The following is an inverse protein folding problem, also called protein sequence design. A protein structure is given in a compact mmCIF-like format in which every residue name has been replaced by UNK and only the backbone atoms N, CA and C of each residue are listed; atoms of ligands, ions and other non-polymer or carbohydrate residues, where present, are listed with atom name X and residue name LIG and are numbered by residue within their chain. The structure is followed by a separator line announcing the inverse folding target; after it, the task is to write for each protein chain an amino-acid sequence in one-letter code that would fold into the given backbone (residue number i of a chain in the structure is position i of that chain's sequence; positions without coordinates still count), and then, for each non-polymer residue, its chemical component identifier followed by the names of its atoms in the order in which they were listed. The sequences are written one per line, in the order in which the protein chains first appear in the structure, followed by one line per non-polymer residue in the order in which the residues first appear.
data_IF_319558836452
#
_entry.id   IF_319558836452
#
_cell.length_a   1.000
_cell.length_b   1.000
_cell.length_c   1.000
_cell.angle_alpha   90.00
_cell.angle_beta   90.00
_cell.angle_gamma   90.00
#
_symmetry.space_group_name_H-M   'P 1'
#
loop_
_entity.id
_entity.type
_entity.pdbx_description
1 polymer ?
#
# COMPACT_ATOMS: atom_id res chain seq x y z
N UNK A 1 -14.59 5.71 3.75
CA UNK A 1 -15.62 4.49 3.69
C UNK A 1 -14.51 3.50 3.35
N UNK A 2 -13.86 2.70 4.21
CA UNK A 2 -12.78 1.74 3.99
C UNK A 2 -13.65 0.77 3.06
N UNK A 3 -12.63 0.55 1.63
CA UNK A 3 -13.65 -0.74 1.13
C UNK A 3 -12.14 -1.92 1.00
N UNK A 4 -12.62 -2.67 2.29
CA UNK A 4 -12.32 -4.15 2.29
C UNK A 4 -12.91 -5.35 1.16
N UNK A 5 -12.12 -5.35 0.16
CA UNK A 5 -12.80 -6.75 -0.61
C UNK A 5 -12.50 -7.74 -1.17
N UNK A 6 -12.64 -8.68 -1.19
CA UNK A 6 -12.53 -10.24 -2.09
C UNK A 6 -13.16 -9.81 -3.06
N UNK A 7 -12.67 -10.34 -4.16
CA UNK A 7 -13.25 -10.20 -5.81
C UNK A 7 -13.07 -11.00 -6.58
N UNK A 8 -13.70 -12.45 -6.98
CA UNK A 8 -13.15 -13.89 -6.92
C UNK A 8 -13.68 -13.28 -8.69
N UNK A 9 -12.54 -13.58 -9.71
CA UNK A 9 -12.86 -13.23 -11.19
C UNK A 9 -12.23 -14.71 -11.42
N UNK A 10 -13.07 -15.79 -12.17
CA UNK A 10 -12.37 -16.70 -12.27
C UNK A 10 -11.60 -17.69 -11.72
N UNK A 11 -10.31 -17.96 -11.94
CA UNK A 11 -9.53 -19.01 -10.35
C UNK A 11 -8.47 -17.78 -9.34
N UNK A 12 -9.08 -16.48 -9.42
CA UNK A 12 -8.09 -15.67 -9.11
C UNK A 12 -8.79 -14.44 -8.01
N UNK A 13 -8.04 -14.64 -6.87
CA UNK A 13 -8.97 -13.78 -5.69
C UNK A 13 -8.27 -12.46 -5.55
N UNK A 14 -8.90 -11.46 -6.14
CA UNK A 14 -7.99 -9.82 -5.87
C UNK A 14 -8.67 -9.53 -4.28
N UNK A 15 -7.47 -9.19 -3.51
CA UNK A 15 -7.61 -8.63 -2.19
C UNK A 15 -7.38 -7.37 -1.75
N UNK A 16 -8.34 -6.73 -1.80
CA UNK A 16 -8.44 -5.46 -2.04
C UNK A 16 -8.70 -4.45 -0.75
N UNK A 17 -7.92 -3.60 -0.37
CA UNK A 17 -7.76 -2.74 1.07
C UNK A 17 -6.57 -1.74 0.66
N UNK A 18 -7.10 -0.38 1.68
CA UNK A 18 -6.18 0.67 1.44
C UNK A 18 -5.04 0.30 1.89
N UNK A 19 -4.84 -0.76 2.93
CA UNK A 19 -3.78 -0.77 3.89
C UNK A 19 -2.78 0.25 3.89
N UNK A 20 -3.58 1.39 5.24
CA UNK A 20 -2.87 2.12 5.75
C UNK A 20 -1.46 1.82 6.42
N UNK A 21 -0.85 2.45 6.38
CA UNK A 21 0.82 2.51 6.70
C UNK A 21 0.34 2.44 8.57
N UNK A 22 1.63 1.83 8.79
CA UNK A 22 1.84 1.84 10.59
C UNK A 22 2.98 3.34 11.18
N UNK A 23 2.12 3.88 11.77
CA UNK A 23 3.04 5.50 12.14
C UNK A 23 4.43 4.63 13.49
N UNK A 24 5.20 4.86 13.77
CA UNK A 24 6.11 4.20 14.15
C UNK A 24 6.14 5.45 15.42
N UNK A 25 6.16 5.13 16.63
CA UNK A 25 6.06 6.16 18.02
C UNK A 25 7.01 6.94 18.16
N UNK A 26 8.30 6.78 17.23
CA UNK A 26 9.36 7.70 17.40
C UNK A 26 9.39 9.11 15.81
N UNK A 27 8.42 8.41 15.29
CA UNK A 27 8.06 9.47 13.81
C UNK A 27 6.89 10.10 14.01
N UNK A 28 5.95 9.58 15.14
CA UNK A 28 4.06 10.36 15.16
C UNK A 28 4.45 11.57 15.08
N UNK A 29 5.44 12.37 15.97
CA UNK A 29 5.08 14.17 16.27
C UNK A 29 5.44 14.35 14.78
N UNK A 30 6.58 13.85 13.84
CA UNK A 30 6.99 14.41 12.65
C UNK A 30 5.96 14.23 11.22
N UNK A 31 5.47 13.01 11.55
CA UNK A 31 4.48 12.89 10.72
C UNK A 31 3.18 13.08 10.78
N UNK A 32 2.52 13.52 12.15
CA UNK A 32 1.59 14.40 12.37
C UNK A 32 1.65 15.94 11.89
N UNK A 33 2.53 16.71 12.35
CA UNK A 33 3.28 17.96 11.87
C UNK A 33 3.40 18.39 10.16
N UNK A 34 3.91 16.47 9.48
CA UNK A 34 4.38 17.00 8.22
C UNK A 34 3.17 16.45 7.42
N UNK A 35 1.95 15.68 7.82
CA UNK A 35 1.38 15.37 6.70
C UNK A 35 0.10 16.23 7.05
N UNK A 36 -0.68 16.75 5.80
CA UNK A 36 -2.07 17.30 5.51
C UNK A 36 -3.15 16.66 6.02
N UNK A 37 -2.89 15.56 5.72
CA UNK A 37 -4.41 14.12 6.53
C UNK A 37 -4.49 14.45 7.91
N UNK A 38 -3.62 14.44 8.91
CA UNK A 38 -3.98 15.10 9.91
C UNK A 38 -4.66 16.94 10.46
N UNK A 39 -4.50 17.34 9.75
CA UNK A 39 -5.02 18.52 9.31
C UNK A 39 -6.46 18.63 8.55
N UNK A 40 -6.65 18.05 7.54
CA UNK A 40 -7.62 18.16 6.71
C UNK A 40 -8.87 16.76 6.32
N UNK A 41 -8.44 15.92 7.44
CA UNK A 41 -9.37 14.53 7.10
C UNK A 41 -9.91 14.22 8.24
N UNK A 42 -11.22 14.56 8.57
CA UNK A 42 -11.78 13.96 9.20
C UNK A 42 -12.56 12.48 9.79
N UNK A 43 -11.81 11.89 11.03
CA UNK A 43 -12.60 10.68 11.43
C UNK A 43 -13.60 10.46 12.22
N UNK A 44 -14.36 9.98 12.54
CA UNK A 44 -15.68 9.83 13.30
C UNK A 44 -16.27 11.35 13.88
N UNK A 45 -16.50 12.62 13.28
CA UNK A 45 -16.03 14.04 13.51
C UNK A 45 -15.19 14.39 13.89
N UNK A 46 -13.73 14.52 14.43
CA UNK A 46 -12.58 15.02 14.86
C UNK A 46 -11.48 14.81 13.77
N UNK A 47 -10.78 15.32 13.78
CA UNK A 47 -9.62 15.51 13.02
C UNK A 47 -8.66 14.15 13.46
N UNK A 48 -8.05 13.65 12.25
CA UNK A 48 -7.63 12.48 12.16
C UNK A 48 -6.53 12.62 13.02
N UNK A 49 -6.06 11.10 14.34
CA UNK A 49 -4.96 11.24 14.92
C UNK A 49 -4.32 10.16 14.24
N UNK A 50 -2.81 9.54 14.85
CA UNK A 50 -1.78 8.64 14.77
C UNK A 50 -2.75 7.73 15.42
N UNK A 51 -3.18 7.68 16.55
CA UNK A 51 -4.12 6.63 16.83
C UNK A 51 -5.14 5.56 16.17
N UNK A 52 -5.70 6.74 15.39
CA UNK A 52 -6.56 6.08 14.72
C UNK A 52 -6.54 5.56 13.06
N UNK A 53 -5.18 6.50 12.69
CA UNK A 53 -4.33 6.02 12.04
C UNK A 53 -4.11 4.72 11.65
N UNK A 54 -3.29 4.15 13.01
CA UNK A 54 -2.48 3.07 13.11
C UNK A 54 -4.18 1.67 13.60
N UNK A 55 -4.77 2.12 13.76
CA UNK A 55 -5.53 1.33 13.91
C UNK A 55 -6.91 0.97 12.80
N UNK A 56 -6.79 2.15 12.09
CA UNK A 56 -7.13 2.42 10.35
C UNK A 56 -6.22 0.91 9.68
N UNK A 57 -4.56 0.80 9.74
CA UNK A 57 -3.70 -0.16 9.83
C UNK A 57 -4.04 -1.67 9.84
N UNK A 58 -4.18 -1.80 11.25
CA UNK A 58 -4.44 -3.04 11.73
C UNK A 58 -5.80 -3.60 11.33
N UNK A 59 -6.95 -3.28 10.95
CA UNK A 59 -8.28 -3.40 10.32
C UNK A 59 -7.83 -3.82 8.93
N UNK A 60 -7.21 -2.93 8.48
CA UNK A 60 -6.48 -3.27 7.09
C UNK A 60 -5.64 -4.79 7.16
N UNK A 61 -4.76 -4.66 7.49
CA UNK A 61 -3.47 -5.73 7.80
C UNK A 61 -4.31 -6.98 8.20
N UNK A 62 -5.47 -6.76 9.47
CA UNK A 62 -6.31 -7.93 9.81
C UNK A 62 -6.92 -8.54 8.41
N UNK A 63 -8.06 -7.56 7.41
CA UNK A 63 -8.73 -8.54 6.88
C UNK A 63 -7.63 -8.76 5.56
N UNK A 64 -6.54 -8.59 4.92
CA UNK A 64 -5.65 -9.13 4.03
C UNK A 64 -5.18 -10.42 4.73
N UNK A 65 -4.78 -10.41 5.92
CA UNK A 65 -4.50 -12.00 6.09
C UNK A 65 -5.49 -12.52 6.56
N UNK A 66 -6.78 -12.47 6.89
CA UNK A 66 -7.83 -13.35 7.03
C UNK A 66 -8.39 -13.65 5.60
N UNK A 67 -8.45 -12.98 4.78
CA UNK A 67 -8.49 -13.45 3.17
C UNK A 67 -7.66 -14.09 2.58
N UNK A 68 -5.86 -14.17 2.82
CA UNK A 68 -5.02 -15.08 2.33
C UNK A 68 -4.98 -16.29 2.67
N UNK A 69 -5.43 -16.38 4.19
CA UNK A 69 -5.89 -17.75 4.93
C UNK A 69 -6.92 -18.72 4.36
N UNK A 70 -8.07 -17.79 4.27
CA UNK A 70 -9.36 -17.96 3.66
C UNK A 70 -9.57 -18.65 2.13
N UNK A 71 -8.70 -18.05 1.50
CA UNK A 71 -8.59 -17.82 0.00
C UNK A 71 -8.13 -19.57 -0.57
N UNK A 72 -9.14 -20.13 -1.54
CA UNK A 72 -9.06 -21.34 -1.87
C UNK A 72 -8.71 -20.96 -3.74
N UNK A 73 -8.68 -19.64 -3.62
CA UNK A 73 -8.20 -19.43 -5.55
C UNK A 73 -6.98 -19.86 -5.91
N UNK A 74 -6.84 -20.27 -7.37
CA UNK A 74 -5.72 -20.51 -8.13
C UNK A 74 -4.61 -19.71 -7.41
N UNK A 75 -5.04 -18.20 -8.10
CA UNK A 75 -4.19 -17.79 -8.14
C UNK A 75 -5.02 -15.95 -7.08
N UNK A 76 -3.91 -15.52 -6.55
CA UNK A 76 -4.12 -14.20 -5.61
C UNK A 76 -3.37 -13.32 -5.84
N UNK A 77 -4.17 -11.88 -5.82
CA UNK A 77 -3.49 -10.37 -6.53
C UNK A 77 -4.18 -9.76 -5.08
N UNK A 78 -2.59 -9.02 -4.25
CA UNK A 78 -3.40 -8.37 -2.98
C UNK A 78 -2.98 -6.98 -3.64
N UNK A 79 -4.37 -6.05 -3.90
CA UNK A 79 -4.46 -4.60 -4.34
C UNK A 79 -4.14 -4.03 -3.32
N UNK A 80 -3.42 -2.80 -2.95
CA UNK A 80 -3.43 -1.51 -1.97
C UNK A 80 -2.90 -0.14 -2.41
N UNK A 81 -3.26 0.51 -1.51
CA UNK A 81 -3.10 2.11 -1.84
C UNK A 81 -1.52 2.02 -1.22
N UNK A 82 -1.35 1.72 0.21
CA UNK A 82 -0.14 2.39 0.68
C UNK A 82 0.87 1.22 0.35
N UNK A 83 2.48 1.51 0.34
CA UNK A 83 3.21 0.40 0.37
C UNK A 83 3.42 -0.72 1.26
N UNK A 84 3.61 -1.76 0.73
CA UNK A 84 3.77 -3.17 1.28
C UNK A 84 5.28 -3.17 1.58
N UNK A 85 6.10 -2.70 1.57
CA UNK A 85 7.54 -3.01 1.93
C UNK A 85 8.05 -1.54 2.04
N UNK A 86 9.21 -1.59 2.26
CA UNK A 86 10.55 -0.26 2.34
C UNK A 86 11.69 -0.37 1.03
N UNK A 87 11.52 -1.81 0.62
CA UNK A 87 12.48 -1.75 -0.57
C UNK A 87 11.62 -1.01 -2.11
N UNK A 88 10.41 -0.73 -1.84
CA UNK A 88 9.73 -0.30 -2.98
C UNK A 88 9.39 1.56 -2.74
N UNK A 89 10.34 1.71 -1.88
CA UNK A 89 10.15 3.30 -0.95
C UNK A 89 11.85 3.82 -2.32
N UNK A 90 11.15 5.30 -2.85
CA UNK A 90 12.11 5.60 -4.04
C UNK A 90 13.62 6.14 -3.40
N UNK A 91 14.63 6.22 -3.71
CA UNK A 91 15.68 6.35 -3.26
C UNK A 91 15.89 7.25 -2.54
N UNK A 92 15.40 8.97 -3.03
CA UNK A 92 14.79 10.28 -2.31
C UNK A 92 14.67 10.43 -1.09
N UNK A 93 13.95 8.95 -0.84
CA UNK A 93 12.67 9.29 -0.01
C UNK A 93 13.23 8.42 1.07
N UNK A 94 14.48 7.76 1.15
CA UNK A 94 14.97 6.00 1.98
C UNK A 94 15.52 7.40 3.39
N UNK A 95 15.14 6.42 4.10
CA UNK A 95 15.77 6.94 5.37
C UNK A 95 14.81 8.46 6.06
N UNK A 96 13.58 8.55 5.40
CA UNK A 96 12.52 9.82 5.81
C UNK A 96 11.93 9.45 7.17
N UNK A 97 11.48 9.94 8.45
CA UNK A 97 10.99 9.90 9.66
C UNK A 97 9.51 9.76 8.95
N UNK A 98 9.11 10.69 7.37
CA UNK A 98 7.42 10.37 6.76
C UNK A 98 7.54 9.14 6.25
N UNK A 99 8.81 7.95 5.82
CA UNK A 99 7.89 6.79 5.66
C UNK A 99 6.94 5.72 6.10
N UNK A 100 7.27 5.89 7.64
CA UNK A 100 6.31 5.03 8.47
C UNK A 100 4.68 5.56 8.22
N UNK A 101 4.35 6.70 7.45
CA UNK A 101 3.10 7.11 7.06
C UNK A 101 2.87 6.30 5.48
N UNK A 102 4.23 6.30 4.86
CA UNK A 102 3.87 5.69 3.00
C UNK A 102 4.31 4.16 2.79
N UNK A 103 4.67 3.93 3.76
CA UNK A 103 5.36 2.15 4.02
C UNK A 103 5.06 1.71 4.97
N UNK A 104 4.81 0.59 5.18
CA UNK A 104 4.96 -0.94 6.62
C UNK A 104 5.77 -1.87 5.75
N UNK A 105 7.01 -2.08 6.54
CA UNK A 105 7.59 -3.96 6.15
C UNK A 105 6.81 -5.08 6.57
N UNK A 106 6.09 -5.77 5.07
CA UNK A 106 5.82 -7.11 5.23
C UNK A 106 6.52 -8.10 4.20
N UNK A 107 7.70 -7.30 3.67
CA UNK A 107 8.28 -8.61 2.93
C UNK A 107 8.34 -9.73 3.60
N UNK A 108 8.85 -10.17 4.46
CA UNK A 108 8.01 -11.74 5.21
C UNK A 108 7.17 -12.22 5.14
N UNK A 109 6.03 -11.60 5.27
CA UNK A 109 4.46 -11.78 5.26
C UNK A 109 4.65 -12.23 3.64
N UNK A 110 5.19 -11.34 2.50
CA UNK A 110 5.06 -11.55 1.10
C UNK A 110 5.97 -12.76 0.36
N UNK A 111 7.04 -12.85 1.37
CA UNK A 111 7.51 -13.87 0.71
C UNK A 111 6.79 -15.72 1.62
N UNK A 112 6.61 -15.67 2.55
CA UNK A 112 6.08 -16.57 2.72
C UNK A 112 4.48 -16.87 2.67
N UNK A 113 4.03 -16.31 1.53
CA UNK A 113 2.50 -16.47 1.17
C UNK A 113 2.69 -16.70 -0.19
N UNK A 114 1.73 -17.62 -0.51
CA UNK A 114 1.53 -17.66 -1.86
C UNK A 114 0.78 -16.37 -3.05
N UNK A 115 0.86 -15.23 -2.63
CA UNK A 115 0.65 -14.23 -3.07
C UNK A 115 1.20 -14.19 -4.68
N UNK A 116 0.78 -14.35 -6.08
CA UNK A 116 1.49 -14.19 -7.22
C UNK A 116 1.79 -12.76 -7.32
N UNK A 117 0.70 -11.42 -6.89
CA UNK A 117 1.27 -10.02 -7.25
C UNK A 117 0.64 -9.08 -6.35
N UNK A 118 1.18 -8.12 -6.01
CA UNK A 118 1.14 -7.12 -4.97
C UNK A 118 1.22 -6.08 -5.35
N UNK A 119 -0.21 -5.51 -5.98
CA UNK A 119 -0.17 -3.86 -6.62
C UNK A 119 -0.48 -2.50 -5.38
N UNK A 120 0.77 -1.96 -5.84
CA UNK A 120 0.10 -0.55 -4.54
C UNK A 120 0.54 0.64 -5.57
N UNK A 121 0.01 1.89 -4.42
CA UNK A 121 0.25 3.19 -4.85
C UNK A 121 1.10 4.23 -3.89
N UNK A 122 0.06 5.20 -4.13
CA UNK A 122 0.40 6.42 -3.04
C UNK A 122 1.88 6.75 -3.59
N UNK A 123 2.95 6.48 -3.32
CA UNK A 123 4.75 7.02 -3.75
C UNK A 123 4.60 8.14 -4.80
N UNK A 124 3.27 8.13 -5.84
CA UNK A 124 3.60 8.86 -6.74
C UNK A 124 5.08 7.51 -7.78
N UNK A 125 6.01 7.08 -7.25
CA UNK A 125 6.84 6.56 -8.17
C UNK A 125 7.12 5.13 -8.37
N UNK A 126 7.08 5.15 -9.64
CA UNK A 126 6.83 3.69 -9.81
C UNK A 126 7.98 3.23 -9.62
N UNK A 127 8.22 1.86 -9.11
CA UNK A 127 9.46 0.86 -8.36
C UNK A 127 8.72 -0.26 -8.40
N UNK A 128 8.99 -1.63 -9.23
CA UNK A 128 8.62 -2.96 -9.15
C UNK A 128 9.82 -3.32 -8.56
N UNK A 129 9.63 -4.59 -7.77
CA UNK A 129 10.29 -5.73 -7.11
C UNK A 129 10.01 -7.03 -7.09
N UNK A 130 10.74 -8.09 -7.07
CA UNK A 130 10.24 -9.28 -6.83
C UNK A 130 11.07 -9.62 -4.85
N UNK A 131 9.75 -10.34 -4.64
CA UNK A 131 10.43 -10.69 -2.83
C UNK A 131 9.21 -12.05 -3.00
N UNK A 132 10.17 -13.10 -2.51
CA UNK A 132 9.79 -14.42 -2.86
C UNK A 132 9.46 -14.67 -4.34
N UNK A 133 8.13 -15.22 -4.35
CA UNK A 133 7.43 -15.40 -5.90
C UNK A 133 6.73 -14.61 -5.94
N UNK A 134 6.58 -13.30 -5.42
CA UNK A 134 5.50 -12.30 -5.47
C UNK A 134 6.43 -11.07 -6.44
N UNK A 135 5.30 -10.63 -7.37
CA UNK A 135 5.75 -9.82 -8.15
C UNK A 135 5.27 -8.21 -7.56
N UNK A 136 5.82 -7.49 -6.67
CA UNK A 136 5.62 -5.58 -6.45
C UNK A 136 5.32 -5.17 -7.28
N UNK A 137 4.38 -4.79 -7.89
CA UNK A 137 4.40 -3.86 -8.63
C UNK A 137 3.47 -2.49 -8.61
N UNK A 138 3.70 -0.81 -9.49
CA UNK A 138 2.83 -0.67 -9.26
C UNK A 138 2.37 0.48 -10.78
N UNK A 139 1.71 1.16 -11.03
CA UNK A 139 1.46 1.97 -12.37
C UNK A 139 0.93 3.06 -12.27
N UNK A 140 1.82 4.07 -11.40
CA UNK A 140 0.95 5.19 -10.52
C UNK A 140 0.85 6.38 -11.64
N UNK A 141 -0.28 7.12 -11.83
CA UNK A 141 -0.05 8.53 -13.19
C UNK A 141 0.70 9.73 -12.19
N UNK A 142 0.28 9.44 -10.90
CA UNK A 142 0.86 10.65 -9.98
C UNK A 142 -0.04 11.72 -10.20
N UNK A 143 0.49 13.24 -10.10
CA UNK A 143 -0.15 14.65 -10.49
C UNK A 143 -0.03 15.10 -11.94
N UNK A 144 -1.33 14.78 -12.61
CA UNK A 144 -0.95 15.40 -14.13
C UNK A 144 -0.70 16.67 -14.13
N UNK A 145 -1.28 17.48 -13.32
CA UNK A 145 -1.04 19.13 -13.51
C UNK A 145 0.83 19.14 -12.97
N UNK A 146 1.00 18.28 -12.36
CA UNK A 146 2.42 18.48 -12.13
C UNK A 146 3.30 17.41 -13.10
N UNK A 147 2.96 17.05 -13.97
CA UNK A 147 3.46 15.92 -15.29
C UNK A 147 4.25 14.91 -14.66
N UNK A 148 4.29 14.58 -13.50
CA UNK A 148 4.64 13.44 -12.95
C UNK A 148 4.55 12.04 -13.62
N UNK A 149 3.63 11.92 -14.43
CA UNK A 149 3.82 10.54 -15.61
C UNK A 149 4.45 10.84 -16.53
N UNK A 150 5.03 11.89 -16.81
CA UNK A 150 5.94 11.64 -17.36
C UNK A 150 7.30 11.66 -17.55
N UNK A 151 7.80 11.83 -15.90
CA UNK A 151 8.78 11.50 -15.45
C UNK A 151 8.53 10.21 -13.81
N UNK A 152 7.89 9.99 -14.21
CA UNK A 152 7.88 8.95 -12.80
C UNK A 152 7.97 7.36 -13.54
N UNK A 153 7.78 7.12 -14.81
CA UNK A 153 7.98 5.76 -15.06
C UNK A 153 6.29 5.35 -15.43
N UNK A 154 5.43 5.88 -15.78
CA UNK A 154 4.10 5.73 -15.65
C UNK A 154 4.23 5.37 -17.46
N UNK A 155 3.48 3.76 -17.78
CA UNK A 155 3.12 2.99 -18.71
C UNK A 155 1.45 2.67 -18.99
N UNK A 156 0.82 3.29 -19.91
CA UNK A 156 -0.78 3.16 -19.96
C UNK A 156 -0.88 1.77 -20.93
N UNK A 157 -0.02 1.34 -21.41
CA UNK A 157 0.20 -0.27 -21.79
C UNK A 157 0.52 -1.41 -20.37
N UNK A 158 1.35 -0.90 -19.38
CA UNK A 158 1.57 -1.66 -18.26
C UNK A 158 0.39 -2.93 -18.10
N UNK A 159 0.45 -4.35 -18.20
CA UNK A 159 -0.18 -5.21 -17.79
C UNK A 159 0.49 -6.35 -16.97
N UNK A 160 0.19 -7.49 -16.71
CA UNK A 160 0.70 -8.36 -15.45
C UNK A 160 0.13 -9.46 -16.33
N UNK A 161 1.19 -10.51 -15.93
CA UNK A 161 0.43 -12.05 -16.42
C UNK A 161 1.29 -12.89 -14.92
N UNK A 162 -0.11 -13.59 -14.59
CA UNK A 162 -0.32 -14.43 -12.87
C UNK A 162 -0.08 -15.76 -13.36
#
# INVERSE_FOLDING_TARGET
MYKRQVLRIDDTDFIMSTLWSHIEPADEYFVWKGLNDFRQTLYKGKLLQTEAYNQMHDFCLGHIKKSLAESTAKHIVVVTHHLPTLQVVASQHKGSVLNSAFATEYAELIAGSRIDAWIYGHSHTNIDAEIGNTKVICNQMGYVFENEHVINGFDQGKFLTI
#
